data_IF_861093477038
#
_entry.id   IF_861093477038
#
_cell.length_a   1.000
_cell.length_b   1.000
_cell.length_c   1.000
_cell.angle_alpha   90.00
_cell.angle_beta   90.00
_cell.angle_gamma   90.00
#
_symmetry.space_group_name_H-M   'P 1'
#
loop_
_entity.id
_entity.type
_entity.pdbx_description
1 polymer ?
#
# COMPACT_ATOMS: atom_id res chain seq x y z
N UNK A 1 9.75 3.47 -7.81
CA UNK A 1 9.08 2.52 -6.85
C UNK A 1 7.17 3.12 -6.87
N UNK A 2 6.55 2.31 -6.74
CA UNK A 2 4.99 2.89 -6.83
C UNK A 2 4.17 2.39 -5.41
N UNK A 3 4.51 1.04 -4.99
CA UNK A 3 3.35 0.28 -3.72
C UNK A 3 4.21 0.83 -2.73
N UNK A 4 5.13 0.34 -2.17
CA UNK A 4 5.64 0.72 -0.87
C UNK A 4 5.64 2.33 -0.91
N UNK A 5 5.78 3.16 -1.57
CA UNK A 5 5.87 4.69 -1.96
C UNK A 5 4.65 5.12 -1.26
N UNK A 6 3.55 4.57 -1.47
CA UNK A 6 2.27 5.12 -1.34
C UNK A 6 2.36 5.45 0.59
N UNK A 7 2.50 5.06 1.45
CA UNK A 7 3.05 5.45 2.68
C UNK A 7 3.58 6.14 2.95
N UNK A 8 4.79 6.94 1.92
CA UNK A 8 5.58 8.53 2.31
C UNK A 8 4.70 9.21 1.74
N UNK A 9 4.33 9.25 0.14
CA UNK A 9 3.63 9.94 -0.29
C UNK A 9 2.28 10.60 1.04
N UNK A 10 1.62 9.34 1.56
CA UNK A 10 0.54 9.73 2.34
C UNK A 10 0.96 10.33 3.72
N UNK A 11 1.92 10.12 4.02
CA UNK A 11 2.36 11.05 5.20
C UNK A 11 2.50 12.10 5.18
N UNK A 12 3.28 13.13 4.03
CA UNK A 12 3.51 13.80 3.49
C UNK A 12 2.81 14.65 3.02
N UNK A 13 1.30 14.00 2.87
CA UNK A 13 -0.28 14.44 2.71
C UNK A 13 -0.92 14.39 1.68
N UNK A 14 -0.81 13.13 0.50
CA UNK A 14 -0.79 12.60 -0.53
C UNK A 14 -1.34 11.50 -0.78
N UNK A 15 -2.58 10.99 -0.68
CA UNK A 15 -3.03 9.98 -0.81
C UNK A 15 -3.54 9.91 -2.60
N UNK A 16 -3.69 8.79 -2.94
CA UNK A 16 -4.04 8.52 -4.39
C UNK A 16 -5.72 8.76 -4.80
N UNK A 17 -6.62 8.92 -3.78
CA UNK A 17 -8.08 8.95 -3.42
C UNK A 17 -8.22 9.46 -2.14
N UNK A 18 -9.38 9.98 -2.00
CA UNK A 18 -9.44 10.46 -0.60
C UNK A 18 -10.25 9.94 0.30
N UNK A 19 -10.94 9.91 1.64
CA UNK A 19 -12.13 9.77 2.31
C UNK A 19 -12.67 10.57 3.02
N UNK A 20 -13.56 10.72 3.10
CA UNK A 20 -14.60 11.14 3.93
C UNK A 20 -14.09 10.97 5.32
N UNK A 21 -14.74 11.88 6.28
CA UNK A 21 -14.89 10.51 7.82
C UNK A 21 -15.75 9.90 8.44
N UNK A 22 -16.53 9.07 7.57
CA UNK A 22 -16.88 8.36 7.35
C UNK A 22 -16.50 6.48 6.72
N UNK A 23 -15.80 7.44 5.93
CA UNK A 23 -14.32 6.34 5.13
C UNK A 23 -15.12 5.93 4.09
N UNK A 24 -15.97 6.55 3.20
CA UNK A 24 -16.54 6.76 2.05
C UNK A 24 -15.09 7.58 0.73
N UNK A 25 -15.12 7.21 -0.08
CA UNK A 25 -14.37 7.69 -1.04
C UNK A 25 -14.94 8.88 -2.02
N UNK A 26 -14.53 10.30 -1.67
CA UNK A 26 -14.27 11.72 -1.89
C UNK A 26 -14.16 11.99 -3.56
N UNK A 27 -14.93 11.33 -4.57
CA UNK A 27 -14.61 11.65 -5.91
C UNK A 27 -14.87 13.19 -6.37
N UNK A 28 -14.06 13.56 -7.63
CA UNK A 28 -13.99 14.81 -8.02
C UNK A 28 -12.18 15.71 -7.07
N UNK A 29 -12.13 15.01 -6.03
CA UNK A 29 -11.14 15.55 -4.95
C UNK A 29 -9.63 15.02 -5.11
N UNK A 30 -8.85 16.38 -4.70
CA UNK A 30 -7.32 15.43 -4.67
C UNK A 30 -6.24 16.28 -3.50
N UNK A 31 -5.12 15.75 -3.53
CA UNK A 31 -4.88 16.18 -2.49
C UNK A 31 -3.90 17.22 -2.44
N UNK A 32 -3.40 18.55 -1.51
CA UNK A 32 -2.46 19.74 -1.67
C UNK A 32 -1.24 19.80 -2.23
N UNK A 33 -0.94 19.80 -3.79
CA UNK A 33 0.29 20.31 -4.05
C UNK A 33 1.36 21.14 -3.36
N UNK A 34 0.72 22.04 -2.78
CA UNK A 34 1.30 23.08 -2.16
C UNK A 34 1.63 22.48 -0.32
N UNK A 35 0.98 21.78 -0.09
CA UNK A 35 1.45 20.85 1.15
C UNK A 35 2.39 19.97 0.95
N UNK A 36 1.63 19.09 0.03
CA UNK A 36 2.90 17.59 -0.23
C UNK A 36 4.32 18.44 -1.01
N UNK A 37 4.31 19.61 -1.48
CA UNK A 37 5.62 20.14 -1.96
C UNK A 37 6.70 20.85 -1.03
N UNK A 38 5.64 21.53 -0.61
CA UNK A 38 6.21 21.80 1.17
C UNK A 38 6.87 21.35 1.56
N UNK A 39 6.25 19.97 2.16
CA UNK A 39 6.78 18.31 3.06
C UNK A 39 7.89 18.02 2.38
N UNK A 40 7.84 17.51 1.61
CA UNK A 40 8.88 16.98 0.05
C UNK A 40 9.89 17.86 0.33
N UNK A 41 10.08 19.05 -0.05
CA UNK A 41 11.34 20.23 0.69
C UNK A 41 11.91 19.98 2.04
N UNK A 42 10.98 20.09 2.77
CA UNK A 42 11.78 20.19 4.04
C UNK A 42 12.09 18.66 4.81
N UNK A 43 11.53 17.90 4.30
CA UNK A 43 11.84 16.41 4.54
C UNK A 43 12.61 15.33 3.70
N UNK A 44 12.45 15.63 3.02
CA UNK A 44 13.18 14.53 2.06
C UNK A 44 14.36 15.35 0.81
N UNK A 45 14.28 16.45 0.89
CA UNK A 45 15.47 17.25 -0.03
C UNK A 45 16.74 18.27 0.53
N UNK A 46 17.59 18.27 0.27
CA UNK A 46 18.78 18.97 0.58
C UNK A 46 19.07 19.89 -1.05
N UNK A 47 18.86 21.31 -0.54
CA UNK A 47 18.44 22.02 -1.79
C UNK A 47 17.80 21.81 -2.93
N UNK A 48 18.07 21.25 -4.41
CA UNK A 48 17.21 21.00 -5.30
C UNK A 48 16.91 19.30 -5.58
N UNK A 49 17.66 18.53 -4.37
CA UNK A 49 17.97 16.87 -5.00
C UNK A 49 17.44 16.33 -3.25
N UNK A 50 17.19 14.85 -3.48
CA UNK A 50 17.14 14.13 -2.41
C UNK A 50 18.11 14.38 -1.51
N UNK A 51 17.63 14.26 0.03
CA UNK A 51 18.39 14.54 0.89
C UNK A 51 19.43 13.38 1.55
N UNK A 52 18.81 12.20 0.38
CA UNK A 52 19.29 10.76 0.95
C UNK A 52 18.63 9.57 2.02
N UNK A 53 17.46 10.52 2.75
CA UNK A 53 16.48 9.75 3.35
C UNK A 53 15.50 8.75 2.52
N UNK A 54 15.06 9.19 1.51
CA UNK A 54 14.00 8.66 1.32
C UNK A 54 14.36 8.08 -0.38
N UNK A 55 14.83 7.55 -1.20
CA UNK A 55 15.26 6.48 -2.32
C UNK A 55 14.07 7.24 -3.59
N UNK A 56 14.72 7.45 -4.68
CA UNK A 56 13.17 7.20 -5.90
C UNK A 56 12.98 5.82 -6.37
N UNK A 57 13.67 4.77 -5.86
CA UNK A 57 14.01 3.17 -6.19
C UNK A 57 13.77 2.40 -5.36
N UNK A 58 13.24 1.27 -5.47
CA UNK A 58 13.19 0.19 -4.74
C UNK A 58 14.72 -0.86 -4.95
N UNK A 59 15.43 -0.58 -5.40
CA UNK A 59 16.12 -1.01 -6.02
C UNK A 59 17.19 -0.84 -4.80
N UNK A 60 17.59 -2.56 -4.38
CA UNK A 60 18.24 -2.21 -3.56
C UNK A 60 18.13 -1.57 -1.61
N UNK A 61 16.77 -1.75 -1.53
CA UNK A 61 16.38 -1.10 -0.27
C UNK A 61 16.33 -2.20 0.68
N UNK A 62 16.00 -3.04 0.22
CA UNK A 62 16.00 -4.57 1.60
C UNK A 62 17.80 -4.78 1.99
N UNK A 63 18.99 -4.50 0.22
CA UNK A 63 20.26 -5.32 0.62
C UNK A 63 20.91 -4.27 1.77
N UNK A 64 20.26 -3.03 1.77
CA UNK A 64 20.41 -1.49 2.50
C UNK A 64 20.29 -2.10 4.10
N UNK A 65 19.48 -2.28 3.91
CA UNK A 65 18.80 -2.92 5.59
C UNK A 65 19.34 -3.98 6.30
N UNK A 66 19.36 -4.82 5.19
CA UNK A 66 20.08 -5.97 5.98
C UNK A 66 21.22 -6.05 6.32
N UNK A 67 21.87 -5.36 5.53
CA UNK A 67 23.23 -4.86 5.99
C UNK A 67 23.25 -3.65 6.74
N UNK A 68 22.45 -3.66 7.48
CA UNK A 68 22.60 -2.42 8.29
C UNK A 68 22.83 -1.03 7.94
N UNK A 69 22.87 -0.82 6.54
CA UNK A 69 23.50 0.76 6.75
C UNK A 69 22.16 1.91 6.17
N UNK A 70 20.89 1.20 6.61
CA UNK A 70 19.59 1.92 6.73
C UNK A 70 18.97 1.71 7.82
N UNK A 71 18.39 2.70 9.03
CA UNK A 71 17.91 2.24 10.29
C UNK A 71 16.48 1.77 9.99
N UNK A 72 15.73 2.19 8.89
CA UNK A 72 14.52 1.88 8.57
C UNK A 72 13.89 1.37 7.23
N UNK A 73 13.28 0.75 7.20
CA UNK A 73 12.78 -0.29 5.57
C UNK A 73 10.87 -0.05 5.88
N UNK A 74 10.24 0.49 4.76
CA UNK A 74 8.97 0.86 4.03
C UNK A 74 9.15 -0.89 3.24
N UNK A 75 8.43 -2.12 4.28
CA UNK A 75 8.12 -3.13 3.48
C UNK A 75 6.93 -3.94 3.47
N UNK A 76 7.28 -4.81 2.80
CA UNK A 76 5.76 -6.05 2.02
C UNK A 76 5.65 -7.10 3.25
N UNK A 77 4.48 -7.50 2.77
CA UNK A 77 4.37 -8.73 3.78
C UNK A 77 4.87 -9.70 3.24
N UNK A 78 5.15 -9.68 1.63
CA UNK A 78 5.76 -11.25 0.82
C UNK A 78 7.12 -11.68 1.20
N UNK A 79 7.82 -10.44 2.23
CA UNK A 79 10.04 -10.29 2.28
C UNK A 79 9.52 -10.80 3.69
N UNK A 80 8.49 -10.71 4.50
CA UNK A 80 9.48 -10.06 5.70
C UNK A 80 10.37 -11.18 6.46
N UNK A 81 9.88 -13.00 6.01
CA UNK A 81 10.43 -14.04 6.30
C UNK A 81 12.01 -13.92 6.07
N UNK A 82 12.41 -13.29 4.83
CA UNK A 82 13.75 -12.86 5.44
C UNK A 82 14.75 -11.97 5.97
N UNK A 83 14.08 -11.30 6.59
CA UNK A 83 14.71 -10.46 7.44
C UNK A 83 14.64 -11.25 9.00
N UNK A 84 13.79 -11.97 9.17
CA UNK A 84 13.67 -13.06 10.12
C UNK A 84 14.68 -14.08 10.43
N UNK A 85 15.17 -14.41 9.20
CA UNK A 85 15.89 -15.04 8.72
C UNK A 85 17.36 -14.84 8.62
N UNK A 86 17.82 -13.27 8.90
CA UNK A 86 18.44 -12.49 9.27
C UNK A 86 18.50 -12.05 10.61
N UNK A 87 17.69 -12.42 11.23
CA UNK A 87 17.99 -12.58 12.67
C UNK A 87 17.22 -10.85 13.18
N UNK A 88 16.30 -10.45 12.40
CA UNK A 88 15.56 -9.31 13.07
C UNK A 88 14.35 -9.49 13.58
N UNK A 89 14.10 -8.70 14.05
CA UNK A 89 12.94 -8.85 14.95
C UNK A 89 11.59 -7.77 14.36
N UNK A 90 10.57 -8.42 13.97
CA UNK A 90 9.67 -7.81 13.54
C UNK A 90 8.85 -6.70 14.16
N UNK A 91 9.12 -5.64 14.25
CA UNK A 91 8.92 -4.42 15.32
C UNK A 91 7.62 -3.84 13.83
N UNK A 92 6.62 -3.49 13.21
CA UNK A 92 6.22 -2.98 12.71
C UNK A 92 5.34 -2.07 12.98
N UNK A 93 5.50 -1.08 12.48
CA UNK A 93 4.59 0.32 12.25
C UNK A 93 4.12 0.68 10.83
N UNK A 94 2.80 1.65 11.12
CA UNK A 94 2.97 2.21 9.42
C UNK A 94 3.85 3.28 9.35
N UNK A 95 4.29 3.79 8.96
CA UNK A 95 5.25 5.05 7.90
C UNK A 95 4.59 6.29 8.78
N UNK A 96 5.39 6.75 9.83
CA UNK A 96 4.92 7.88 10.86
C UNK A 96 4.64 9.52 9.85
N UNK A 97 3.73 9.96 9.87
CA UNK A 97 3.23 11.01 9.29
C UNK A 97 4.67 12.61 9.94
N UNK A 98 4.18 13.60 8.91
CA UNK A 98 4.77 14.73 9.27
C UNK A 98 4.48 15.52 11.03
N UNK A 99 2.61 14.67 11.18
CA UNK A 99 2.49 15.29 12.82
C UNK A 99 2.61 14.31 13.61
N UNK A 100 2.81 14.20 14.89
CA UNK A 100 2.51 13.55 15.72
C UNK A 100 1.78 12.66 16.15
N UNK A 101 1.12 11.69 16.13
CA UNK A 101 -0.02 10.60 15.99
C UNK A 101 -0.43 10.71 15.01
N UNK A 102 0.21 10.70 13.65
CA UNK A 102 -0.33 10.68 12.47
C UNK A 102 0.68 9.29 11.23
N UNK A 103 -0.20 8.86 10.38
CA UNK A 103 0.74 7.60 10.32
C UNK A 103 0.10 8.14 8.37
N UNK A 104 1.22 7.28 7.55
CA UNK A 104 0.91 7.45 6.20
C UNK A 104 0.20 6.16 5.86
N UNK A 105 -0.49 6.17 5.43
CA UNK A 105 -1.66 5.17 4.47
C UNK A 105 -0.80 4.60 3.56
N UNK A 106 -1.09 2.66 3.91
CA UNK A 106 -0.69 1.80 2.98
C UNK A 106 -1.65 1.25 1.85
N UNK A 107 -1.64 0.69 1.27
CA UNK A 107 -2.26 0.10 0.85
C UNK A 107 -3.21 -1.70 1.25
N UNK A 108 -3.74 -1.38 1.82
CA UNK A 108 -4.68 -2.95 2.31
C UNK A 108 -5.00 -3.99 1.06
N UNK A 109 -4.24 -5.03 0.68
CA UNK A 109 -4.55 -5.55 -0.24
C UNK A 109 -5.13 -6.75 0.14
N UNK A 110 -6.04 -6.87 -0.28
CA UNK A 110 -6.84 -8.46 0.69
C UNK A 110 -7.01 -9.33 -0.56
N UNK A 111 -6.22 -10.56 -0.16
CA UNK A 111 -6.16 -11.79 -1.00
C UNK A 111 -7.50 -12.75 -0.25
N UNK A 112 -7.95 -12.99 -2.06
CA UNK A 112 -9.75 -13.76 -2.11
C UNK A 112 -9.55 -14.59 -3.16
N UNK A 113 -9.81 -15.94 -2.19
CA UNK A 113 -10.88 -17.08 -3.73
C UNK A 113 -11.89 -16.16 -3.82
N UNK A 114 -12.02 -16.37 -5.45
CA UNK A 114 -13.08 -15.60 -6.00
C UNK A 114 -13.93 -16.98 -7.02
N UNK A 115 -15.10 -16.90 -7.17
CA UNK A 115 -15.92 -17.48 -7.78
C UNK A 115 -15.95 -17.06 -9.32
N UNK A 116 -15.51 -18.04 -10.28
CA UNK A 116 -15.78 -17.71 -11.74
C UNK A 116 -17.55 -18.37 -12.40
N UNK A 117 -17.69 -17.43 -12.97
CA UNK A 117 -19.38 -17.53 -13.96
C UNK A 117 -18.99 -19.00 -14.78
N UNK A 118 -17.84 -19.09 -14.96
CA UNK A 118 -17.55 -20.75 -15.68
C UNK A 118 -18.09 -21.81 -14.63
N UNK A 119 -18.02 -21.62 -13.14
CA UNK A 119 -18.69 -22.55 -12.46
C UNK A 119 -20.38 -23.34 -12.89
N UNK A 120 -20.75 -21.93 -13.39
CA UNK A 120 -22.09 -22.18 -13.16
C UNK A 120 -22.24 -22.99 -14.52
N UNK A 121 -21.78 -22.54 -15.56
CA UNK A 121 -21.91 -23.20 -17.46
C UNK A 121 -21.54 -24.47 -17.22
N UNK A 122 -20.97 -25.08 -16.11
CA UNK A 122 -19.91 -26.03 -16.28
C UNK A 122 -20.65 -27.46 -15.05
N UNK A 123 -21.38 -27.08 -14.16
CA UNK A 123 -22.09 -27.53 -13.50
C UNK A 123 -21.07 -28.17 -12.07
N UNK A 124 -20.52 -27.11 -11.61
CA UNK A 124 -19.31 -27.26 -10.61
C UNK A 124 -19.31 -26.53 -9.65
N UNK A 125 -20.48 -25.44 -9.83
CA UNK A 125 -20.50 -24.06 -8.80
C UNK A 125 -21.03 -24.37 -7.11
N UNK A 126 -21.77 -25.77 -7.12
CA UNK A 126 -22.10 -26.19 -6.14
C UNK A 126 -20.96 -26.12 -5.08
N UNK A 127 -19.56 -27.16 -5.48
CA UNK A 127 -19.00 -27.60 -5.18
C UNK A 127 -17.84 -26.53 -4.97
N UNK A 128 -17.45 -25.33 -5.70
CA UNK A 128 -17.02 -24.08 -5.63
C UNK A 128 -17.41 -23.36 -4.63
N UNK A 129 -18.71 -23.29 -4.83
CA UNK A 129 -19.31 -22.20 -3.26
C UNK A 129 -19.11 -23.04 -1.90
N UNK A 130 -18.95 -24.44 -2.30
CA UNK A 130 -18.42 -24.73 -0.66
C UNK A 130 -17.14 -25.19 -0.48
N UNK A 131 -16.82 -25.09 -1.47
CA UNK A 131 -14.95 -24.84 -0.64
C UNK A 131 -14.38 -23.24 -0.69
N UNK A 132 -15.45 -22.59 -1.17
CA UNK A 132 -15.42 -20.87 -0.70
C UNK A 132 -15.68 -20.80 0.61
N UNK A 133 -16.68 -21.42 1.01
CA UNK A 133 -17.42 -21.04 2.52
C UNK A 133 -16.72 -21.69 3.41
N UNK A 134 -16.97 -23.33 3.14
CA UNK A 134 -16.43 -24.27 4.42
C UNK A 134 -14.62 -24.37 4.62
N UNK A 135 -13.88 -24.25 3.34
CA UNK A 135 -12.60 -23.63 3.52
C UNK A 135 -12.04 -22.12 3.55
N UNK A 136 -11.98 -21.30 3.07
CA UNK A 136 -11.36 -20.40 2.53
C UNK A 136 -11.90 -19.04 3.84
N UNK A 137 -13.55 -19.05 3.87
CA UNK A 137 -13.77 -18.79 4.86
C UNK A 137 -13.71 -19.00 6.24
N UNK A 138 -13.76 -20.40 6.70
CA UNK A 138 -13.83 -20.97 7.82
C UNK A 138 -12.32 -20.57 8.81
N UNK A 139 -12.45 -20.72 9.89
CA UNK A 139 -11.05 -20.64 10.47
C UNK A 139 -9.97 -21.48 10.51
N UNK A 140 -10.38 -22.70 10.40
CA UNK A 140 -9.49 -23.59 10.55
C UNK A 140 -9.09 -23.34 9.13
N UNK A 141 -9.49 -23.34 7.89
CA UNK A 141 -8.83 -23.13 6.52
C UNK A 141 -8.45 -21.71 6.08
N UNK A 142 -8.45 -20.89 7.23
CA UNK A 142 -8.09 -18.94 6.82
C UNK A 142 -6.51 -19.90 7.59
N UNK A 143 -6.48 -20.64 8.77
CA UNK A 143 -5.04 -20.95 9.88
C UNK A 143 -4.27 -21.99 9.00
N UNK A 144 -5.14 -22.94 8.20
CA UNK A 144 -4.11 -23.91 7.42
C UNK A 144 -3.55 -22.93 6.17
N UNK A 145 -4.25 -22.06 5.80
CA UNK A 145 -3.84 -21.27 4.11
C UNK A 145 -2.89 -20.37 4.59
N UNK A 146 -3.02 -19.91 6.08
CA UNK A 146 -2.19 -18.22 6.02
C UNK A 146 -0.70 -19.29 6.99
N UNK A 147 -0.82 -20.37 7.11
CA UNK A 147 0.34 -20.90 7.35
C UNK A 147 1.37 -20.83 6.21
N UNK A 148 0.63 -20.99 4.90
CA UNK A 148 1.55 -21.37 3.51
C UNK A 148 1.92 -19.75 3.37
N UNK A 149 0.69 -19.11 2.87
CA UNK A 149 0.50 -17.64 2.65
C UNK A 149 1.61 -16.84 3.48
N UNK A 150 1.29 -17.21 4.31
CA UNK A 150 2.78 -16.24 5.61
C UNK A 150 1.66 -14.73 5.74
N UNK A 151 0.44 -14.53 5.55
CA UNK A 151 -0.23 -13.03 5.21
C UNK A 151 -0.94 -13.23 6.45
N UNK A 152 -1.24 -11.74 7.23
CA UNK A 152 -2.62 -11.76 8.11
C UNK A 152 -3.86 -12.68 7.92
N UNK A 153 -4.13 -13.15 8.56
CA UNK A 153 -5.36 -13.88 8.32
C UNK A 153 -6.38 -12.63 8.59
N UNK A 154 -7.70 -13.04 7.26
CA UNK A 154 -8.45 -11.74 7.47
C UNK A 154 -9.77 -12.66 8.45
N UNK A 155 -9.95 -13.28 8.47
CA UNK A 155 -11.19 -14.25 9.95
C UNK A 155 -10.58 -13.69 11.10
N UNK A 156 -11.76 -13.24 12.06
CA UNK A 156 -10.92 -13.04 13.03
C UNK A 156 -10.77 -14.06 13.71
N UNK A 157 -11.70 -15.71 14.18
CA UNK A 157 -10.73 -16.41 14.77
C UNK A 157 -9.59 -16.85 14.63
N UNK A 158 -9.31 -17.07 13.22
CA UNK A 158 -8.19 -17.19 12.33
C UNK A 158 -7.27 -16.30 13.16
N UNK A 159 -7.05 -15.37 13.01
CA UNK A 159 -6.20 -13.82 13.50
C UNK A 159 -6.14 -14.33 15.21
N UNK A 160 -6.44 -15.29 16.15
CA UNK A 160 -6.65 -14.89 17.32
C UNK A 160 -6.19 -16.81 17.58
N UNK A 161 -5.17 -17.42 16.63
CA UNK A 161 -5.17 -18.42 16.31
C UNK A 161 -3.35 -18.48 16.98
N UNK A 162 -2.81 -19.45 17.86
CA UNK A 162 -1.48 -19.69 18.20
C UNK A 162 -0.77 -19.73 17.52
N UNK A 163 -0.65 -20.36 16.31
CA UNK A 163 0.15 -20.64 15.36
C UNK A 163 0.83 -19.32 14.24
N UNK A 164 -0.28 -18.10 14.14
CA UNK A 164 -0.04 -17.02 13.60
C UNK A 164 1.33 -16.12 14.00
N UNK A 165 2.02 -15.61 13.17
CA UNK A 165 3.76 -15.36 13.65
C UNK A 165 3.29 -13.97 13.96
N UNK A 166 4.04 -13.45 14.79
CA UNK A 166 4.24 -12.42 15.42
C UNK A 166 4.48 -11.26 14.42
N UNK A 167 4.88 -11.69 12.89
CA UNK A 167 5.13 -11.13 11.79
C UNK A 167 3.69 -10.43 10.94
N UNK A 168 2.64 -11.69 10.98
CA UNK A 168 1.35 -11.40 10.59
C UNK A 168 0.35 -10.56 11.31
N UNK A 169 0.85 -10.44 12.96
CA UNK A 169 0.28 -9.95 13.28
C UNK A 169 0.52 -8.24 13.41
N UNK A 170 1.87 -8.51 12.98
CA UNK A 170 2.59 -6.87 13.38
C UNK A 170 2.29 -6.15 12.10
N UNK A 171 2.11 -6.84 10.76
CA UNK A 171 1.30 -6.45 9.51
C UNK A 171 -0.01 -6.37 9.58
N UNK A 172 -0.75 -6.92 10.14
CA UNK A 172 -2.26 -6.67 10.75
C UNK A 172 -2.62 -5.85 11.56
N UNK A 173 -2.12 -5.18 12.66
CA UNK A 173 -1.67 -4.20 13.24
C UNK A 173 -1.74 -3.13 12.97
N UNK A 174 -0.54 -2.93 11.86
CA UNK A 174 -0.50 -1.90 11.43
C UNK A 174 -1.32 -1.34 9.84
N UNK A 175 -1.73 -2.50 9.70
CA UNK A 175 -2.95 -2.44 8.40
C UNK A 175 -4.41 -1.70 9.07
N UNK A 176 -4.54 -1.93 10.10
CA UNK A 176 -6.15 -1.55 11.19
C UNK A 176 -5.58 0.07 11.37
N UNK A 177 -4.66 0.12 11.88
CA UNK A 177 -4.68 1.90 12.02
C UNK A 177 -4.34 2.64 10.90
N UNK A 178 -3.73 2.06 9.51
CA UNK A 178 -3.58 2.89 8.27
C UNK A 178 -3.65 2.69 6.63
N UNK A 179 -4.45 1.37 6.67
CA UNK A 179 -4.44 0.41 5.88
C UNK A 179 -5.72 1.02 5.08
N UNK A 180 -5.41 1.78 3.69
CA UNK A 180 -6.28 1.86 2.64
C UNK A 180 -7.16 0.40 1.71
N UNK A 181 -8.05 0.15 1.03
CA UNK A 181 -8.29 -0.25 0.46
C UNK A 181 -7.51 -0.06 -0.42
N UNK A 182 -6.94 -1.26 -1.72
CA UNK A 182 -6.31 -1.08 -3.30
C UNK A 182 -7.16 -1.00 -3.90
N UNK A 183 -7.94 0.12 -4.41
CA UNK A 183 -9.14 -0.12 -5.65
C UNK A 183 -8.06 -0.33 -6.88
N UNK A 184 -8.22 -1.08 -7.63
CA UNK A 184 -7.86 -1.26 -8.90
C UNK A 184 -8.17 -0.82 -9.64
N UNK A 185 -9.62 -0.37 -9.71
CA UNK A 185 -10.57 0.70 -10.97
C UNK A 185 -10.00 2.11 -10.54
N UNK A 186 -9.42 2.30 -9.64
CA UNK A 186 -8.63 3.99 -9.26
C UNK A 186 -7.05 3.45 -9.93
N UNK A 187 -6.29 2.81 -9.32
CA UNK A 187 -5.08 2.49 -9.70
C UNK A 187 -4.60 2.31 -11.32
N UNK A 188 -5.40 2.06 -11.66
CA UNK A 188 -5.16 1.07 -12.98
C UNK A 188 -5.83 1.93 -14.45
N UNK A 189 -6.82 2.89 -13.47
CA UNK A 189 -7.23 3.86 -14.72
C UNK A 189 -5.93 4.67 -15.51
N UNK A 190 -6.00 4.85 -16.40
CA UNK A 190 -4.84 6.00 -17.26
C UNK A 190 -6.04 7.15 -17.24
N UNK A 191 -6.78 7.58 -17.58
CA UNK A 191 -7.68 8.65 -18.09
C UNK A 191 -7.10 10.38 -17.61
N UNK A 192 -6.47 10.04 -16.73
CA UNK A 192 -5.64 10.95 -16.06
C UNK A 192 -4.44 11.31 -16.97
N UNK A 193 -3.85 10.57 -17.73
CA UNK A 193 -3.13 10.46 -18.52
C UNK A 193 -1.89 9.38 -18.29
N UNK A 194 -1.90 9.13 -17.01
CA UNK A 194 -1.01 7.96 -16.44
C UNK A 194 -1.54 7.27 -15.67
N UNK A 195 -1.03 6.08 -15.39
CA UNK A 195 -2.17 5.20 -14.03
C UNK A 195 -0.82 5.60 -13.03
N UNK A 196 -1.53 5.11 -11.56
CA UNK A 196 -0.72 5.23 -10.50
C UNK A 196 0.58 4.53 -10.92
N UNK A 197 0.94 3.49 -11.17
CA UNK A 197 1.78 2.76 -11.22
C UNK A 197 2.97 2.87 -12.32
N UNK A 198 2.80 4.02 -12.82
CA UNK A 198 3.25 4.79 -13.42
C UNK A 198 3.87 6.21 -13.30
N UNK A 199 2.39 6.91 -12.51
CA UNK A 199 2.60 8.23 -12.39
C UNK A 199 3.65 8.62 -10.78
N UNK A 200 3.51 7.55 -9.98
CA UNK A 200 4.40 7.49 -8.90
C UNK A 200 5.81 7.55 -8.53
N UNK A 201 6.38 6.50 -9.56
CA UNK A 201 7.78 6.55 -10.03
C UNK A 201 7.90 7.76 -10.91
N UNK A 202 7.36 8.19 -11.84
CA UNK A 202 7.96 9.08 -12.44
C UNK A 202 8.01 10.57 -11.44
N UNK A 203 7.14 10.73 -10.88
CA UNK A 203 7.01 11.95 -9.81
C UNK A 203 8.40 11.66 -8.68
N UNK A 204 8.66 10.45 -8.05
CA UNK A 204 9.79 10.38 -7.24
C UNK A 204 11.17 10.81 -8.19
N UNK A 205 11.56 10.37 -9.28
CA UNK A 205 12.82 10.22 -9.98
C UNK A 205 12.59 12.01 -10.38
N UNK A 206 12.07 12.66 -11.33
CA UNK A 206 11.42 14.32 -11.09
C UNK A 206 11.85 15.04 -10.14
N UNK A 207 11.43 14.94 -9.03
CA UNK A 207 11.75 15.73 -7.98
C UNK A 207 13.27 15.11 -6.96
N UNK A 208 13.47 14.11 -6.89
CA UNK A 208 14.40 13.46 -6.17
C UNK A 208 15.73 13.41 -6.88
N UNK A 209 15.43 13.19 -7.70
CA UNK A 209 16.84 12.88 -8.72
C UNK A 209 16.71 14.05 -9.96
N UNK A 210 15.63 14.05 -10.83
CA UNK A 210 16.33 15.04 -11.50
C UNK A 210 16.04 16.86 -11.24
N UNK A 211 15.93 16.81 -9.94
CA UNK A 211 15.76 18.27 -8.87
C UNK A 211 14.45 18.92 -9.49
N UNK A 212 13.36 18.83 -9.74
CA UNK A 212 12.20 19.70 -10.15
C UNK A 212 11.68 19.87 -9.34
N UNK A 213 10.78 21.12 -9.67
CA UNK A 213 10.07 21.60 -8.40
C UNK A 213 9.17 20.58 -7.90
N UNK A 214 9.21 20.65 -6.16
CA UNK A 214 8.10 19.48 -5.57
C UNK A 214 6.44 20.18 -5.97
N UNK A 215 6.17 21.28 -6.12
CA UNK A 215 5.10 21.57 -5.95
C UNK A 215 4.42 21.61 -7.35
N UNK A 216 5.54 21.93 -8.51
CA UNK A 216 4.70 22.11 -9.84
C UNK A 216 4.76 20.54 -10.55
N UNK A 217 5.25 19.62 -9.90
CA UNK A 217 5.29 18.30 -9.96
C UNK A 217 4.27 17.52 -9.32
N UNK A 218 3.57 17.88 -7.69
CA UNK A 218 2.96 17.95 -7.38
C UNK A 218 1.41 18.09 -7.86
N UNK A 219 1.39 18.99 -8.14
CA UNK A 219 0.15 19.78 -9.34
C UNK A 219 -0.14 18.88 -10.31
N UNK A 220 1.07 18.11 -11.05
CA UNK A 220 0.48 17.74 -12.29
C UNK A 220 0.06 15.65 -11.68
N UNK A 221 1.14 15.61 -11.30
CA UNK A 221 0.32 14.23 -10.17
C UNK A 221 -0.82 14.42 -9.68
N UNK A 222 -1.73 15.53 -8.37
CA UNK A 222 -2.56 15.79 -8.12
C UNK A 222 -3.69 15.83 -9.43
N UNK A 223 -3.59 16.35 -10.52
CA UNK A 223 -4.53 16.29 -11.62
C UNK A 223 -4.54 14.67 -12.48
N UNK A 224 -3.48 14.18 -12.74
CA UNK A 224 -3.73 12.74 -13.17
C UNK A 224 -4.35 12.00 -12.28
N UNK A 225 -4.47 11.66 -11.08
CA UNK A 225 -4.96 11.02 -9.96
C UNK A 225 -6.17 11.15 -9.57
N UNK A 226 -6.65 12.54 -9.87
CA UNK A 226 -8.22 13.11 -9.94
C UNK A 226 -8.73 13.05 -10.68
N UNK A 227 -8.56 12.29 -12.15
CA UNK A 227 -8.91 11.86 -13.24
C UNK A 227 -9.32 10.34 -12.97
N UNK A 228 -8.51 10.03 -12.75
CA UNK A 228 -8.49 8.70 -12.59
C UNK A 228 -9.34 7.51 -12.08
N UNK A 229 -9.50 8.63 -10.37
CA UNK A 229 -10.33 8.56 -9.76
C UNK A 229 -11.69 8.58 -9.84
N UNK A 230 -12.11 9.53 -10.75
CA UNK A 230 -13.60 10.41 -11.19
C UNK A 230 -14.06 8.88 -12.34
N UNK A 231 -12.36 8.63 -13.08
CA UNK A 231 -13.32 7.98 -14.32
C UNK A 231 -13.12 6.00 -13.70
N UNK A 232 -12.66 5.72 -12.82
CA UNK A 232 -12.81 4.31 -12.21
C UNK A 232 -14.41 4.29 -11.62
N UNK A 233 -14.91 5.45 -11.14
CA UNK A 233 -16.20 5.49 -10.72
C UNK A 233 -17.09 4.19 -11.05
N UNK A 234 -16.94 4.62 -12.74
CA UNK A 234 -17.71 4.14 -13.62
C UNK A 234 -17.42 2.14 -13.14
N UNK A 235 -16.83 1.86 -12.82
CA UNK A 235 -16.14 0.21 -12.69
C UNK A 235 -16.48 0.01 -11.44
N UNK A 236 -17.32 0.24 -10.24
CA UNK A 236 -17.30 0.33 -8.71
C UNK A 236 -18.60 -0.17 -8.59
#
# INVERSE_FOLDING_TARGET
MSWGAHSVFSALGADAYQFNSRGGIVYGRTFSAAKVGKNIRTYLMDGKKSNGFFPATDTGCKDNFLAGKVPFAVIGNWEWADYVAKGFTMNLMPVPGVADGTYGHMFGSVSGALLTTFAAKHGTEAGAKSLLTNFFASTDGQVRYQALEKRPPAEKGAQSDSTVSAAQRGFGSAASLAGIPQIGAFLNSNKGGANYWDSAPAFWTAVLIDGKDPVKEASKLAAIWRVNVEAGKADL
#
